data_IF_903002828027
#
_entry.id   IF_903002828027
#
_cell.length_a   1.000
_cell.length_b   1.000
_cell.length_c   1.000
_cell.angle_alpha   90.00
_cell.angle_beta   90.00
_cell.angle_gamma   90.00
#
_symmetry.space_group_name_H-M   'P 1'
#
loop_
_entity.id
_entity.type
_entity.pdbx_description
1 polymer ?
#
# COMPACT_ATOMS: atom_id res chain seq x y z
N UNK A 1 3.96 -4.21 -11.48
CA UNK A 1 5.41 -4.10 -10.78
C UNK A 1 6.30 -3.39 -11.48
N UNK A 2 7.23 -2.09 -10.77
CA UNK A 2 8.02 -1.19 -11.63
C UNK A 2 9.22 -1.99 -11.37
N UNK A 3 10.48 -1.40 -11.60
CA UNK A 3 11.87 -2.20 -11.10
C UNK A 3 12.43 -2.44 -9.60
N UNK A 4 12.05 -3.52 -9.85
CA UNK A 4 12.64 -5.04 -8.64
C UNK A 4 13.63 -5.70 -8.07
N UNK A 5 14.11 -6.19 -7.16
CA UNK A 5 14.90 -7.05 -6.52
C UNK A 5 14.57 -7.64 -5.71
N UNK A 6 15.11 -8.94 -5.42
CA UNK A 6 15.21 -10.02 -4.04
C UNK A 6 15.34 -8.97 -2.93
N UNK A 7 14.46 -9.00 -2.02
CA UNK A 7 14.91 -8.73 -0.34
C UNK A 7 14.58 -9.53 0.61
N UNK A 8 15.00 -9.73 1.75
CA UNK A 8 14.75 -10.16 2.84
C UNK A 8 12.97 -9.79 3.33
N UNK A 9 12.13 -10.75 3.75
CA UNK A 9 10.78 -10.57 4.47
C UNK A 9 11.31 -9.69 6.33
N UNK A 10 10.14 -9.25 6.70
CA UNK A 10 10.48 -8.54 8.28
C UNK A 10 11.43 -9.37 9.34
N UNK A 11 11.14 -11.13 9.09
CA UNK A 11 11.88 -12.07 10.01
C UNK A 11 13.32 -12.35 9.55
N UNK A 12 14.07 -11.39 8.52
CA UNK A 12 14.82 -11.57 8.11
C UNK A 12 15.29 -12.50 7.28
N UNK A 13 14.21 -13.45 7.06
CA UNK A 13 13.59 -14.67 5.89
C UNK A 13 14.12 -14.45 4.73
N UNK A 14 14.26 -15.38 3.35
CA UNK A 14 13.85 -15.13 2.13
C UNK A 14 12.62 -15.32 1.82
N UNK A 15 12.60 -14.91 0.47
CA UNK A 15 10.82 -14.64 0.38
C UNK A 15 10.57 -12.87 0.06
N UNK A 16 11.66 -12.07 0.52
CA UNK A 16 10.87 -10.71 0.20
C UNK A 16 11.21 -10.28 -1.32
N UNK A 17 10.26 -9.14 -1.83
CA UNK A 17 11.32 -8.67 -2.94
C UNK A 17 10.62 -6.91 -2.48
N UNK A 18 11.38 -6.14 -2.70
CA UNK A 18 11.51 -5.23 -3.02
C UNK A 18 11.10 -4.01 -4.40
N UNK A 19 10.09 -3.68 -4.49
CA UNK A 19 9.63 -2.39 -5.87
C UNK A 19 10.27 -1.50 -5.33
N UNK A 20 11.63 -1.07 -6.24
CA UNK A 20 12.57 0.06 -6.27
C UNK A 20 11.49 1.38 -6.20
N UNK A 21 10.51 1.18 -7.84
CA UNK A 21 9.64 2.18 -7.68
C UNK A 21 8.66 1.63 -8.08
N UNK A 22 7.52 1.80 -7.15
CA UNK A 22 6.08 1.41 -7.59
C UNK A 22 5.26 2.08 -8.66
N UNK A 23 5.24 1.39 -9.50
CA UNK A 23 4.69 2.11 -10.85
C UNK A 23 3.27 2.59 -10.54
N UNK A 24 2.60 1.50 -9.94
CA UNK A 24 1.04 1.92 -9.22
C UNK A 24 1.42 2.61 -8.87
N UNK A 25 1.45 3.24 -7.42
CA UNK A 25 1.93 4.51 -6.62
C UNK A 25 2.13 5.46 -7.74
N UNK A 26 3.11 5.64 -8.06
CA UNK A 26 3.52 7.07 -9.28
C UNK A 26 2.41 6.85 -10.07
N UNK A 27 1.97 6.63 -11.35
CA UNK A 27 0.72 6.69 -11.53
C UNK A 27 -0.40 6.84 -11.35
N UNK A 28 -1.19 6.47 -10.21
CA UNK A 28 -2.21 6.78 -9.39
C UNK A 28 -1.80 7.69 -8.63
N UNK A 29 -0.91 8.62 -7.81
CA UNK A 29 -0.68 9.38 -7.26
C UNK A 29 -1.28 9.49 -6.04
N UNK A 30 -1.74 8.52 -5.78
CA UNK A 30 -2.64 8.45 -4.34
C UNK A 30 -2.80 6.98 -3.45
N UNK A 31 -2.84 7.36 -2.07
CA UNK A 31 -2.61 6.23 -0.81
C UNK A 31 -3.90 5.56 -1.15
N UNK A 32 -4.85 5.87 -0.91
CA UNK A 32 -6.19 5.10 -1.33
C UNK A 32 -6.22 4.19 -2.15
N UNK A 33 -5.92 4.86 -3.41
CA UNK A 33 -5.91 3.66 -4.76
C UNK A 33 -5.05 2.59 -4.19
N UNK A 34 -3.45 3.40 -3.96
CA UNK A 34 -2.53 1.95 -3.79
C UNK A 34 -2.68 1.05 -2.84
N UNK A 35 -3.57 1.62 -1.53
CA UNK A 35 -4.19 0.80 -0.80
C UNK A 35 -5.55 -0.36 -0.90
N UNK A 36 -6.23 0.09 -1.61
CA UNK A 36 -7.63 -0.55 -2.09
C UNK A 36 -7.75 -1.03 -3.38
N UNK A 37 -6.68 -0.89 -4.29
CA UNK A 37 -6.63 -1.63 -5.60
C UNK A 37 -5.56 -2.19 -5.75
N UNK A 38 -3.97 -2.19 -4.92
CA UNK A 38 -3.00 -2.76 -4.76
C UNK A 38 -2.91 -4.14 -3.94
N UNK A 39 -2.66 -2.80 -2.47
CA UNK A 39 -2.20 -3.54 -1.41
C UNK A 39 -3.05 -4.98 -1.25
N UNK A 40 -4.39 -4.73 -0.60
CA UNK A 40 -5.44 -5.22 -0.11
C UNK A 40 -5.95 -6.40 -0.90
N UNK A 41 -6.03 -5.97 -2.23
CA UNK A 41 -6.57 -7.20 -3.30
C UNK A 41 -5.62 -8.17 -3.72
N UNK A 42 -4.42 -7.49 -3.52
CA UNK A 42 -3.23 -8.39 -3.66
C UNK A 42 -2.81 -9.52 -2.44
N UNK A 43 -2.97 -8.98 -1.24
CA UNK A 43 -2.65 -9.97 -0.42
C UNK A 43 -4.23 -10.95 0.34
N UNK A 44 -5.13 -10.44 -0.30
CA UNK A 44 -6.27 -11.05 -0.52
C UNK A 44 -6.44 -12.38 -1.71
N UNK A 45 -5.77 -11.97 -3.19
CA UNK A 45 -5.76 -13.10 -4.20
C UNK A 45 -4.62 -14.06 -3.55
N UNK A 46 -3.50 -13.60 -3.06
CA UNK A 46 -2.70 -14.90 -2.59
C UNK A 46 -2.96 -15.44 -1.66
N UNK A 47 -3.87 -14.96 -0.63
CA UNK A 47 -4.55 -15.89 0.47
C UNK A 47 -5.19 -16.51 -0.09
N UNK A 48 -6.74 -16.21 -1.08
CA UNK A 48 -7.52 -17.17 -0.81
C UNK A 48 -7.72 -17.83 -2.28
N UNK A 49 -7.13 -17.15 -3.34
CA UNK A 49 -6.93 -18.00 -4.49
C UNK A 49 -5.60 -19.02 -4.47
N UNK A 50 -4.31 -18.30 -4.36
CA UNK A 50 -3.02 -18.73 -3.99
C UNK A 50 -2.60 -19.98 -2.86
N UNK A 51 -3.20 -19.99 -1.90
CA UNK A 51 -3.25 -20.50 -0.58
C UNK A 51 -1.74 -20.10 0.26
N UNK A 52 -1.56 -18.49 -0.27
CA UNK A 52 -0.38 -18.37 0.50
C UNK A 52 -0.21 -16.82 1.38
N UNK A 53 0.01 -16.24 2.13
CA UNK A 53 0.09 -15.37 2.86
C UNK A 53 0.94 -14.35 2.48
N UNK A 54 0.53 -12.89 2.14
CA UNK A 54 1.77 -11.82 1.78
C UNK A 54 0.92 -10.95 2.02
N UNK A 55 2.39 -10.19 2.84
CA UNK A 55 2.05 -8.51 3.01
C UNK A 55 2.68 -8.12 2.51
N UNK A 56 2.29 -6.96 1.99
CA UNK A 56 2.52 -5.84 1.12
C UNK A 56 2.43 -4.33 1.61
N UNK A 57 3.92 -3.59 2.14
CA UNK A 57 4.12 -2.88 2.76
C UNK A 57 4.74 -1.25 1.75
N UNK A 58 3.81 -0.46 1.52
CA UNK A 58 4.15 0.41 0.56
C UNK A 58 5.08 1.87 1.23
N UNK A 59 6.02 1.99 0.95
CA UNK A 59 7.05 3.62 1.42
C UNK A 59 6.02 5.06 0.63
N UNK A 60 5.32 5.75 0.93
CA UNK A 60 4.72 6.86 0.70
C UNK A 60 5.21 7.98 0.32
N UNK A 61 6.71 7.69 1.12
CA UNK A 61 7.73 8.69 1.11
C UNK A 61 8.83 8.30 -0.24
N UNK A 62 9.56 7.38 -0.11
CA UNK A 62 10.23 6.85 -1.14
C UNK A 62 9.79 6.43 -2.65
N UNK A 63 8.72 5.78 -2.56
CA UNK A 63 7.92 5.50 -3.29
C UNK A 63 8.31 3.75 -3.46
N UNK A 64 9.34 2.90 -2.54
CA UNK A 64 9.36 1.62 -2.91
C UNK A 64 8.26 0.90 -2.26
N UNK A 65 8.09 0.07 -2.94
CA UNK A 65 7.19 -1.08 -1.90
C UNK A 65 7.81 -2.69 -1.56
N UNK A 66 7.12 -2.97 -0.17
CA UNK A 66 8.25 -4.46 -0.32
C UNK A 66 6.76 -5.54 -0.27
N UNK A 67 7.43 -5.87 -0.22
CA UNK A 67 6.53 -7.54 -0.72
C UNK A 67 6.70 -8.67 0.41
N UNK A 68 6.82 -9.09 0.67
CA UNK A 68 6.45 -10.36 1.54
C UNK A 68 5.81 -11.67 1.60
N UNK A 69 6.44 -12.57 0.45
CA UNK A 69 5.52 -13.80 0.72
C UNK A 69 5.67 -14.67 1.72
N UNK A 70 4.42 -15.77 2.06
CA UNK A 70 4.59 -16.75 3.65
C UNK A 70 4.52 -15.82 4.35
N UNK A 71 4.29 -14.00 4.61
CA UNK A 71 4.10 -13.82 5.81
C UNK A 71 2.66 -12.85 5.74
N UNK A 72 2.33 -13.26 7.11
CA UNK A 72 0.68 -12.66 7.60
C UNK A 72 0.39 -11.22 7.55
N UNK A 73 -0.42 -10.66 7.01
CA UNK A 73 -0.77 -9.50 6.76
C UNK A 73 -1.12 -8.68 8.59
N UNK A 74 -0.67 -8.01 8.80
CA UNK A 74 -1.47 -7.28 10.20
C UNK A 74 -2.59 -6.82 9.95
N UNK A 75 -3.32 -6.40 10.64
CA UNK A 75 -4.96 -6.28 10.60
C UNK A 75 -4.66 -4.54 10.27
N UNK A 76 -5.68 -4.46 9.13
CA UNK A 76 -5.78 -2.98 8.55
C UNK A 76 -5.77 -2.03 9.89
N UNK A 77 -5.87 -1.97 11.18
CA UNK A 77 -5.92 -0.89 12.30
C UNK A 77 -5.02 -0.87 12.82
N UNK A 78 -3.97 -1.43 12.73
CA UNK A 78 -2.36 -1.83 13.53
C UNK A 78 -1.27 -1.52 11.96
N UNK A 79 -1.94 -1.49 11.11
CA UNK A 79 -1.13 -1.62 9.66
C UNK A 79 -0.35 -0.08 9.61
N UNK A 80 0.47 0.38 9.83
CA UNK A 80 1.35 1.74 9.95
C UNK A 80 1.68 1.74 8.07
N UNK A 81 1.25 0.89 7.67
CA UNK A 81 1.48 1.80 6.13
C UNK A 81 -0.09 1.86 5.73
N UNK A 82 -0.92 1.76 6.62
CA UNK A 82 -2.29 2.65 6.26
C UNK A 82 -2.25 3.91 6.97
N UNK A 83 -1.16 5.00 6.53
CA UNK A 83 -1.21 6.31 7.04
C UNK A 83 -2.61 7.11 6.68
N UNK A 84 -2.68 8.28 7.85
CA UNK A 84 -3.89 9.43 7.47
C UNK A 84 -3.11 10.16 6.78
N UNK A 85 -4.08 10.92 5.40
CA UNK A 85 -4.04 11.74 4.84
C UNK A 85 -3.54 11.69 3.45
N UNK A 86 -3.40 12.24 2.34
CA UNK A 86 -2.95 12.32 1.14
C UNK A 86 -1.58 11.90 0.77
N UNK A 87 -1.41 11.61 -0.42
CA UNK A 87 0.32 11.47 -0.75
C UNK A 87 0.64 12.89 -0.72
N UNK A 88 2.15 13.06 -0.54
CA UNK A 88 2.69 14.63 -0.58
C UNK A 88 2.70 14.79 -2.21
N UNK A 89 1.99 15.85 -2.52
CA UNK A 89 1.86 16.36 -4.02
C UNK A 89 1.08 16.08 -4.35
N UNK A 90 -0.23 15.60 -4.06
CA UNK A 90 -2.11 15.17 -4.65
C UNK A 90 -2.30 16.12 -4.73
N UNK A 91 -2.60 16.54 -6.00
CA UNK A 91 -3.28 17.52 -6.45
C UNK A 91 -5.20 17.63 -6.53
N UNK A 92 -5.58 16.79 -6.46
CA UNK A 92 -6.76 16.65 -5.41
C UNK A 92 -7.01 16.78 -3.89
N UNK A 93 -5.55 17.16 -3.49
CA UNK A 93 -6.19 17.29 -1.96
C UNK A 93 -5.99 19.52 -2.02
N UNK A 94 -5.40 19.89 -2.95
CA UNK A 94 -5.66 21.20 -3.24
C UNK A 94 -7.11 21.47 -3.46
N UNK A 95 -7.90 21.30 -4.13
CA UNK A 95 -9.43 20.51 -4.88
C UNK A 95 -10.07 20.63 -2.93
N UNK A 96 -9.35 19.43 -2.49
CA UNK A 96 -10.46 19.09 -1.48
C UNK A 96 -9.80 19.95 0.14
N UNK A 97 -9.14 20.57 0.38
CA UNK A 97 -8.33 21.29 1.45
C UNK A 97 -9.73 22.64 1.45
N UNK A 98 -10.34 22.75 0.82
CA UNK A 98 -11.42 23.93 0.78
C UNK A 98 -12.55 23.77 1.32
N UNK A 99 -13.10 22.29 1.07
CA UNK A 99 -13.80 22.02 1.59
C UNK A 99 -13.75 21.53 3.11
N UNK A 100 -14.87 22.52 4.00
CA UNK A 100 -15.22 22.30 5.28
C UNK A 100 -16.03 20.83 5.36
N UNK A 101 -15.52 20.06 6.76
CA UNK A 101 -16.30 18.98 6.79
C UNK A 101 -17.01 19.55 7.62
N UNK A 102 -18.39 19.79 6.98
CA UNK A 102 -19.32 20.14 7.22
C UNK A 102 -20.22 19.07 6.61
N UNK A 103 -20.39 18.06 6.32
CA UNK A 103 -21.46 17.08 6.24
C UNK A 103 -21.64 16.02 6.61
N UNK A 104 -22.25 15.28 7.90
CA UNK A 104 -22.02 13.98 8.11
C UNK A 104 -22.84 13.08 6.90
N UNK A 105 -22.30 12.40 6.03
CA UNK A 105 -23.04 11.24 6.13
C UNK A 105 -21.43 10.74 5.17
N UNK A 106 -21.45 9.22 5.94
CA UNK A 106 -21.03 8.28 5.54
C UNK A 106 -21.76 7.65 6.63
N UNK A 107 -22.52 7.10 6.75
CA UNK A 107 -23.83 5.75 7.31
C UNK A 107 -23.87 4.88 6.20
#
# INVERSE_FOLDING_TARGET
>A
VGPSKPNRRSDGQRGGLVVEKCKFLQESGCKGLCLHQCKLPAQEFFKEELGLSLTVKPNFVTQECQWSFGEEPVDVVEDDSFPKGCLVGCDSRKVMSGRKSTDVLCM
#
